data_IF_980901156076
#
_entry.id   IF_980901156076
#
_cell.length_a   1.000
_cell.length_b   1.000
_cell.length_c   1.000
_cell.angle_alpha   90.00
_cell.angle_beta   90.00
_cell.angle_gamma   90.00
#
_symmetry.space_group_name_H-M   'P 1'
#
loop_
_entity.id
_entity.type
_entity.pdbx_description
1 polymer ?
#
# COMPACT_ATOMS: atom_id res chain seq x y z
N UNK A 1 55.64 54.09 50.60
CA UNK A 1 55.58 52.61 50.26
C UNK A 1 54.34 51.87 51.87
N UNK A 2 53.49 51.98 51.50
CA UNK A 2 52.54 51.89 52.14
C UNK A 2 51.16 50.62 51.40
N UNK A 3 50.93 49.44 52.11
CA UNK A 3 50.45 48.27 52.31
C UNK A 3 48.80 48.80 52.79
N UNK A 4 48.19 48.93 51.89
CA UNK A 4 46.68 48.69 53.01
C UNK A 4 45.47 47.24 52.03
N UNK A 5 44.70 46.94 52.62
CA UNK A 5 44.25 45.82 52.16
C UNK A 5 42.60 46.37 51.59
N UNK A 6 42.37 45.90 50.80
CA UNK A 6 40.90 45.63 50.74
C UNK A 6 40.00 44.93 49.99
N UNK A 7 39.21 44.40 50.78
CA UNK A 7 37.83 44.03 50.88
C UNK A 7 37.52 44.29 49.49
N UNK A 8 36.84 42.93 48.63
CA UNK A 8 35.39 43.26 48.24
C UNK A 8 34.53 41.67 47.70
N UNK A 9 33.62 41.95 48.59
CA UNK A 9 32.80 41.31 48.78
C UNK A 9 32.53 40.27 46.81
N UNK A 10 32.18 39.50 46.83
CA UNK A 10 31.21 38.63 45.81
C UNK A 10 30.33 38.04 45.71
N UNK A 11 29.34 38.94 45.72
CA UNK A 11 27.86 38.05 45.82
C UNK A 11 27.49 37.17 44.94
N UNK A 12 27.73 36.25 45.78
CA UNK A 12 27.00 34.80 44.69
C UNK A 12 25.60 34.56 44.75
N UNK A 13 25.22 35.14 43.43
CA UNK A 13 23.73 34.86 42.81
C UNK A 13 23.91 33.75 42.18
N UNK A 14 22.81 32.44 43.06
CA UNK A 14 22.76 31.75 42.93
C UNK A 14 22.21 31.64 41.41
N UNK A 15 22.59 31.59 40.35
CA UNK A 15 21.96 31.06 38.79
C UNK A 15 21.76 29.67 38.88
N UNK A 16 20.57 29.35 39.20
CA UNK A 16 19.35 28.33 38.69
C UNK A 16 20.13 27.54 37.00
N UNK A 17 20.55 26.37 37.12
CA UNK A 17 21.13 25.59 35.96
C UNK A 17 19.93 25.99 34.88
N UNK A 18 20.27 26.78 34.39
CA UNK A 18 19.12 26.78 32.70
C UNK A 18 19.13 25.47 32.63
N UNK A 19 17.81 24.74 32.60
CA UNK A 19 17.83 23.57 31.97
C UNK A 19 18.09 23.84 30.04
N UNK A 20 19.03 22.92 29.96
CA UNK A 20 19.03 23.15 28.65
C UNK A 20 17.48 22.79 27.75
N UNK A 21 17.55 24.09 27.14
CA UNK A 21 16.14 23.89 25.96
C UNK A 21 15.65 22.32 25.86
N UNK A 22 14.64 21.58 26.00
CA UNK A 22 14.72 20.25 25.25
C UNK A 22 14.50 20.51 24.32
N UNK A 23 15.33 19.45 23.39
CA UNK A 23 15.50 19.99 21.95
C UNK A 23 13.91 20.12 21.25
N UNK A 24 13.29 21.15 20.42
CA UNK A 24 11.89 21.11 19.74
C UNK A 24 12.14 19.68 19.30
N UNK A 25 10.77 19.19 19.50
CA UNK A 25 10.86 17.64 19.15
C UNK A 25 11.29 17.88 17.78
N UNK A 26 12.16 17.34 17.36
CA UNK A 26 12.53 17.04 15.61
C UNK A 26 11.48 16.39 14.93
N UNK A 27 10.74 17.00 14.29
CA UNK A 27 9.47 17.15 13.71
C UNK A 27 8.98 15.55 13.32
N UNK A 28 8.31 14.36 13.18
CA UNK A 28 8.35 13.06 13.40
C UNK A 28 8.43 13.24 11.90
N UNK A 29 9.14 12.55 10.66
CA UNK A 29 8.82 12.73 9.38
C UNK A 29 7.71 11.69 9.03
N UNK A 30 7.28 11.82 7.77
CA UNK A 30 5.58 11.57 7.15
C UNK A 30 5.77 10.10 7.12
N UNK A 31 6.89 9.67 6.96
CA UNK A 31 7.25 7.64 7.57
C UNK A 31 6.80 7.32 8.80
N UNK A 32 6.98 7.97 9.69
CA UNK A 32 6.88 7.42 11.79
C UNK A 32 5.16 7.81 11.29
N UNK A 33 5.24 8.77 11.07
CA UNK A 33 3.61 9.32 11.06
C UNK A 33 2.77 8.11 10.49
N UNK A 34 2.91 7.74 9.32
CA UNK A 34 2.29 6.72 8.90
C UNK A 34 2.01 5.29 9.52
N UNK A 35 3.55 4.80 9.73
CA UNK A 35 3.71 3.89 10.82
C UNK A 35 2.99 4.40 12.19
N UNK A 36 2.54 5.09 12.68
CA UNK A 36 1.91 4.81 14.05
C UNK A 36 0.31 4.85 13.24
N UNK A 37 0.30 6.09 12.60
CA UNK A 37 -1.31 5.57 12.27
C UNK A 37 -1.67 4.09 11.73
N UNK A 38 -0.64 3.28 11.01
CA UNK A 38 -1.18 1.85 10.52
C UNK A 38 -1.61 1.16 11.31
N UNK A 39 -1.62 1.30 12.58
CA UNK A 39 -2.20 0.52 13.46
C UNK A 39 -3.94 0.24 13.73
N UNK A 40 -4.31 1.50 13.28
CA UNK A 40 -5.39 2.06 12.68
C UNK A 40 -6.31 1.53 11.27
N UNK A 41 -5.05 1.00 10.69
CA UNK A 41 -5.43 1.22 9.23
C UNK A 41 -6.94 0.29 8.57
N UNK A 42 -7.37 -0.26 9.43
CA UNK A 42 -8.94 -0.89 9.30
C UNK A 42 -9.78 0.15 9.14
N UNK A 43 -9.84 0.85 10.12
CA UNK A 43 -10.52 2.24 10.63
C UNK A 43 -10.36 3.03 9.14
N UNK A 44 -9.01 3.31 9.00
CA UNK A 44 -8.79 4.57 8.37
C UNK A 44 -9.03 3.99 6.66
N UNK A 45 -9.37 3.10 6.80
CA UNK A 45 -9.84 2.11 5.42
C UNK A 45 -11.44 2.75 4.98
N UNK A 46 -12.23 2.94 6.14
CA UNK A 46 -13.91 3.64 5.57
C UNK A 46 -13.52 4.53 4.70
N UNK A 47 -12.16 5.24 5.17
CA UNK A 47 -12.10 7.14 4.38
C UNK A 47 -12.29 7.47 2.99
N UNK A 48 -11.63 6.20 2.35
CA UNK A 48 -11.89 6.40 0.37
C UNK A 48 -13.36 6.54 0.21
N UNK A 49 -14.11 5.24 1.19
CA UNK A 49 -16.10 5.64 0.59
C UNK A 49 -16.38 7.11 1.16
N UNK A 50 -15.99 7.72 2.08
CA UNK A 50 -16.53 9.30 2.05
C UNK A 50 -15.80 9.75 1.38
N UNK A 51 -14.56 10.37 0.99
CA UNK A 51 -13.53 10.78 -0.21
C UNK A 51 -14.45 10.72 -1.33
N UNK A 52 -14.97 9.53 -1.77
CA UNK A 52 -15.44 9.43 -3.39
C UNK A 52 -17.27 9.95 -3.27
N UNK A 53 -17.74 10.22 -2.24
CA UNK A 53 -18.76 10.19 -1.63
C UNK A 53 -19.06 11.85 -1.81
N UNK A 54 -17.77 12.28 -1.02
CA UNK A 54 -18.01 13.81 -0.55
C UNK A 54 -17.35 14.52 -1.90
N UNK A 55 -16.38 13.94 -2.48
CA UNK A 55 -16.08 14.69 -4.18
C UNK A 55 -16.80 14.38 -4.99
N UNK A 56 -18.07 13.36 -5.05
CA UNK A 56 -19.09 13.51 -5.88
C UNK A 56 -20.33 14.61 -5.62
N UNK A 57 -20.18 14.63 -4.35
CA UNK A 57 -21.52 15.52 -3.81
C UNK A 57 -20.91 17.27 -3.74
N UNK A 58 -19.78 17.37 -4.01
CA UNK A 58 -19.42 18.97 -3.84
C UNK A 58 -19.18 19.31 -4.90
N UNK A 59 -18.77 20.78 -5.88
CA UNK A 59 -18.05 21.37 -6.98
C UNK A 59 -16.92 21.89 -7.15
N UNK A 60 -16.34 22.12 -5.41
CA UNK A 60 -14.78 22.62 -5.51
C UNK A 60 -14.06 21.88 -4.44
N UNK A 61 -12.72 21.96 -4.23
CA UNK A 61 -12.12 21.33 -3.33
C UNK A 61 -12.20 21.70 -1.94
N UNK A 62 -12.63 23.14 -1.71
CA UNK A 62 -12.87 23.75 -0.34
C UNK A 62 -14.22 23.10 0.04
N UNK A 63 -14.91 22.85 -0.75
CA UNK A 63 -16.23 22.14 0.01
C UNK A 63 -15.81 20.62 0.68
N UNK A 64 -15.55 19.42 -0.31
CA UNK A 64 -14.85 18.73 -0.54
C UNK A 64 -13.61 18.44 1.20
N UNK A 65 -12.70 19.29 1.11
CA UNK A 65 -12.20 19.40 2.54
C UNK A 65 -12.77 19.84 3.65
N UNK A 66 -14.35 20.14 3.62
CA UNK A 66 -14.96 21.13 4.49
C UNK A 66 -15.81 19.70 5.34
N UNK A 67 -16.26 19.28 4.21
CA UNK A 67 -16.65 17.12 4.44
C UNK A 67 -16.36 16.67 4.80
N UNK A 68 -15.13 16.21 4.42
CA UNK A 68 -14.01 15.47 5.24
C UNK A 68 -13.40 15.54 6.32
N UNK A 69 -13.62 17.17 6.80
CA UNK A 69 -12.82 17.49 7.96
C UNK A 69 -14.38 16.81 8.99
N UNK A 70 -15.36 16.57 9.06
CA UNK A 70 -16.26 16.59 10.03
C UNK A 70 -16.73 14.71 9.81
N UNK A 71 -15.99 13.89 8.58
CA UNK A 71 -15.79 12.41 8.71
C UNK A 71 -15.38 12.08 9.87
N UNK A 72 -15.97 10.41 10.06
CA UNK A 72 -15.48 9.41 11.07
C UNK A 72 -15.10 8.22 10.53
N UNK A 73 -14.21 7.75 10.86
CA UNK A 73 -14.06 6.58 10.32
C UNK A 73 -13.64 5.64 11.38
N UNK A 74 -14.64 4.40 11.26
CA UNK A 74 -15.22 3.03 11.89
C UNK A 74 -14.57 1.97 11.59
N UNK A 75 -13.71 1.79 10.28
CA UNK A 75 -14.04 0.82 8.92
C UNK A 75 -13.42 -0.68 9.82
N UNK A 76 -14.04 -1.86 9.84
CA UNK A 76 -13.35 -3.31 10.16
C UNK A 76 -12.93 -4.07 9.18
N UNK A 77 -11.82 -3.24 8.39
CA UNK A 77 -11.52 -4.19 7.09
C UNK A 77 -10.53 -3.16 6.19
N UNK A 78 -9.49 -3.91 5.83
CA UNK A 78 -8.41 -3.00 4.56
C UNK A 78 -8.69 -3.27 3.52
N UNK A 79 -8.35 -2.97 2.80
CA UNK A 79 -7.74 -3.44 1.39
C UNK A 79 -6.37 -2.63 0.44
N UNK A 80 -5.98 -2.85 -0.45
CA UNK A 80 -5.21 -1.98 -0.82
C UNK A 80 -4.89 -0.40 -1.56
N UNK A 81 -6.47 -0.56 -2.21
CA UNK A 81 -6.78 0.91 -2.87
C UNK A 81 -6.79 1.73 -1.41
N UNK A 82 -7.79 0.88 -0.49
CA UNK A 82 -8.13 1.79 0.76
C UNK A 82 -7.31 2.51 2.10
N UNK A 83 -6.16 1.52 1.81
CA UNK A 83 -4.76 1.76 2.80
C UNK A 83 -4.21 3.17 1.86
N UNK A 84 -3.80 2.36 0.72
CA UNK A 84 -3.17 3.63 -0.63
C UNK A 84 -3.80 4.94 -0.09
N UNK A 85 -5.36 5.53 0.08
CA UNK A 85 -5.81 6.26 0.01
C UNK A 85 -5.42 7.19 0.83
N UNK A 86 -5.44 6.39 2.45
CA UNK A 86 -5.18 7.40 3.72
C UNK A 86 -3.82 7.27 3.86
N UNK A 87 -2.61 6.45 3.06
CA UNK A 87 -1.49 6.96 3.31
C UNK A 87 -1.01 8.25 2.47
N UNK A 88 -1.38 8.52 1.58
CA UNK A 88 -0.99 9.87 0.11
C UNK A 88 -1.95 10.34 0.99
N UNK A 89 -2.83 10.45 1.48
CA UNK A 89 -3.52 12.13 1.92
C UNK A 89 -2.50 12.34 3.52
N UNK A 90 -1.67 11.69 3.84
CA UNK A 90 -0.96 11.68 4.64
C UNK A 90 0.63 13.18 4.07
N UNK A 91 0.77 12.70 2.70
CA UNK A 91 1.63 13.25 2.07
C UNK A 91 1.17 14.65 1.41
N UNK A 92 -0.12 14.71 0.73
CA UNK A 92 -0.77 15.75 -0.17
C UNK A 92 -1.95 15.91 0.67
N UNK A 93 -2.27 15.65 1.62
CA UNK A 93 -3.55 16.38 2.05
C UNK A 93 -4.63 16.28 1.24
N UNK A 94 -5.83 16.43 1.68
CA UNK A 94 -7.07 16.21 1.41
C UNK A 94 -7.67 16.73 0.13
N UNK A 95 -7.11 18.40 -0.20
CA UNK A 95 -7.61 19.64 -1.37
C UNK A 95 -6.75 18.91 -2.62
N UNK A 96 -5.62 18.08 -2.26
CA UNK A 96 -5.17 17.34 -3.87
C UNK A 96 -5.72 16.15 -4.18
N UNK A 97 -6.28 15.67 -3.03
CA UNK A 97 -7.24 14.09 -3.88
C UNK A 97 -8.66 14.49 -4.06
N UNK A 98 -8.76 15.50 -4.21
CA UNK A 98 -10.22 16.05 -4.65
C UNK A 98 -10.18 15.36 -5.95
N UNK A 99 -9.90 16.20 -6.90
CA UNK A 99 -9.77 15.23 -8.70
C UNK A 99 -9.82 13.92 -8.65
N UNK A 100 -8.84 12.76 -7.72
CA UNK A 100 -8.82 11.51 -8.18
C UNK A 100 -10.23 11.00 -7.36
N UNK A 101 -10.68 11.46 -5.88
CA UNK A 101 -11.97 11.00 -5.46
C UNK A 101 -12.65 11.13 -6.49
N UNK A 102 -13.22 12.55 -6.99
CA UNK A 102 -14.18 12.66 -8.11
C UNK A 102 -14.11 11.99 -9.12
N UNK A 103 -13.59 11.71 -9.68
CA UNK A 103 -12.80 10.52 -11.50
C UNK A 103 -12.54 9.95 -11.50
N UNK A 104 -11.61 9.04 -10.63
CA UNK A 104 -11.61 7.78 -10.18
C UNK A 104 -12.86 6.63 -10.23
N UNK A 105 -13.13 5.93 -11.31
CA UNK A 105 -14.35 5.06 -10.95
C UNK A 105 -13.47 4.15 -10.71
N UNK A 106 -12.40 3.51 -10.50
CA UNK A 106 -11.53 2.28 -10.56
C UNK A 106 -11.49 0.94 -12.21
N UNK A 107 -11.89 1.64 -12.86
CA UNK A 107 -11.57 1.28 -14.27
C UNK A 107 -10.19 1.96 -15.18
N UNK A 108 -10.88 3.08 -15.05
CA UNK A 108 -9.80 4.45 -16.11
C UNK A 108 -9.65 5.08 -15.23
N UNK A 109 -8.35 5.19 -14.88
CA UNK A 109 -7.85 6.17 -13.95
C UNK A 109 -6.98 7.42 -14.23
N UNK A 110 -7.57 7.89 -16.23
CA UNK A 110 -6.72 8.91 -16.63
C UNK A 110 -7.68 10.33 -16.69
N UNK A 111 -9.01 10.09 -16.45
CA UNK A 111 -9.73 11.46 -15.48
C UNK A 111 -9.56 11.53 -13.95
N UNK A 112 -8.75 10.76 -13.28
CA UNK A 112 -7.88 11.13 -12.06
C UNK A 112 -6.76 11.88 -12.44
N UNK A 113 -5.63 11.82 -13.74
CA UNK A 113 -4.40 11.78 -14.02
C UNK A 113 -3.59 11.03 -13.61
N UNK A 114 -4.17 9.72 -13.54
CA UNK A 114 -3.51 8.45 -13.92
C UNK A 114 -2.70 8.73 -15.32
N UNK A 115 -1.91 8.15 -15.46
CA UNK A 115 -0.80 7.63 -17.05
C UNK A 115 -0.91 6.11 -17.14
N UNK A 116 -1.35 5.57 -18.21
CA UNK A 116 -0.58 4.22 -18.23
C UNK A 116 0.82 4.13 -18.67
N UNK A 117 0.99 2.96 -17.77
CA UNK A 117 3.10 3.26 -18.10
C UNK A 117 3.44 1.65 -18.47
N UNK A 118 3.95 1.48 -19.41
CA UNK A 118 4.52 0.53 -20.01
C UNK A 118 5.85 0.05 -19.47
N UNK A 119 6.19 -1.16 -19.29
CA UNK A 119 7.34 -1.50 -18.51
C UNK A 119 8.58 -0.96 -18.87
N UNK A 120 8.90 -1.15 -20.40
CA UNK A 120 9.85 -0.59 -20.75
C UNK A 120 10.56 1.33 -20.43
N UNK A 121 9.25 1.58 -20.30
CA UNK A 121 8.99 3.54 -19.75
C UNK A 121 9.41 3.34 -18.01
N UNK A 122 8.90 2.40 -17.59
CA UNK A 122 9.14 2.66 -16.05
C UNK A 122 10.39 3.27 -15.69
N UNK A 123 11.33 2.91 -16.23
CA UNK A 123 13.27 3.29 -15.66
C UNK A 123 13.16 4.36 -15.80
N UNK A 124 12.39 5.51 -17.14
CA UNK A 124 12.84 6.37 -17.76
C UNK A 124 11.73 7.26 -16.77
N UNK A 125 10.16 6.71 -16.26
CA UNK A 125 9.54 7.22 -15.26
C UNK A 125 10.65 7.96 -14.49
N UNK A 126 10.66 6.88 -13.19
CA UNK A 126 11.14 7.15 -12.11
C UNK A 126 12.10 7.98 -12.23
N UNK A 127 13.42 7.95 -13.16
CA UNK A 127 14.73 8.60 -13.65
C UNK A 127 14.30 10.33 -13.91
N UNK A 128 13.16 10.57 -13.66
CA UNK A 128 13.05 12.13 -14.06
C UNK A 128 12.92 12.82 -12.82
N UNK A 129 12.59 12.10 -12.04
CA UNK A 129 12.75 12.93 -10.32
C UNK A 129 14.01 12.13 -9.47
N UNK A 130 14.72 11.61 -9.94
CA UNK A 130 15.80 10.87 -9.04
C UNK A 130 16.82 11.78 -9.22
N UNK A 131 17.61 11.60 -7.69
CA UNK A 131 18.09 12.91 -7.48
C UNK A 131 18.00 14.00 -7.26
N UNK A 132 16.67 14.44 -7.41
CA UNK A 132 15.52 15.62 -6.95
C UNK A 132 15.64 15.80 -5.70
N UNK A 133 15.54 17.50 -5.54
CA UNK A 133 15.39 18.30 -4.00
C UNK A 133 14.21 17.57 -3.62
N UNK A 134 13.65 17.49 -4.33
CA UNK A 134 11.50 17.05 -3.69
C UNK A 134 11.38 15.80 -3.65
N UNK A 135 10.37 15.55 -2.37
CA UNK A 135 10.24 14.34 -2.51
C UNK A 135 8.73 14.13 -3.48
N UNK A 136 8.67 12.67 -4.02
CA UNK A 136 7.78 12.43 -5.10
C UNK A 136 6.94 11.57 -4.53
N UNK A 137 5.41 11.29 -4.73
CA UNK A 137 4.83 10.58 -4.05
C UNK A 137 4.07 9.67 -5.80
N UNK A 138 4.30 8.36 -5.70
CA UNK A 138 3.45 7.70 -6.95
C UNK A 138 2.55 6.93 -5.98
N UNK A 139 1.42 7.08 -7.33
CA UNK A 139 0.49 6.03 -6.77
C UNK A 139 0.42 5.07 -7.95
N UNK A 140 0.24 4.20 -7.25
CA UNK A 140 0.81 3.00 -8.47
C UNK A 140 -0.06 1.94 -8.60
N UNK A 141 -0.83 1.32 -9.49
CA UNK A 141 -1.81 0.52 -9.89
C UNK A 141 -1.74 0.14 -10.69
N UNK A 142 -2.00 -1.85 -10.72
CA UNK A 142 -2.44 -2.68 -11.53
C UNK A 142 -3.87 -2.73 -11.93
N UNK A 143 -4.28 -2.37 -12.81
CA UNK A 143 -5.99 -2.09 -13.13
C UNK A 143 -6.37 -3.57 -14.42
N UNK A 144 -7.49 -3.64 -14.03
CA UNK A 144 -7.95 -4.36 -15.55
C UNK A 144 -8.17 -6.20 -15.17
N UNK A 145 -7.56 -6.77 -15.53
CA UNK A 145 -7.64 -8.26 -14.68
C UNK A 145 -6.66 -8.53 -13.72
N UNK A 146 -6.06 -7.90 -13.49
CA UNK A 146 -4.87 -7.53 -11.75
C UNK A 146 -5.88 -6.67 -10.88
N UNK A 147 -5.82 -6.36 -9.65
CA UNK A 147 -6.02 -5.50 -9.06
C UNK A 147 -5.45 -5.48 -8.24
N UNK A 148 -3.67 -4.55 -7.57
CA UNK A 148 -3.29 -4.38 -6.89
C UNK A 148 -2.66 -2.77 -6.74
N UNK A 149 -2.71 -1.81 -5.59
CA UNK A 149 -2.40 -0.80 -5.55
C UNK A 149 -1.47 -0.36 -4.67
N UNK A 150 -0.64 -0.01 -4.69
CA UNK A 150 0.65 0.84 -3.85
C UNK A 150 1.44 2.26 -3.85
N UNK A 151 1.55 2.29 -3.06
CA UNK A 151 2.39 3.89 -3.12
C UNK A 151 4.14 3.73 -3.02
N UNK A 152 4.58 4.44 -3.61
CA UNK A 152 5.94 4.82 -3.66
C UNK A 152 6.50 6.17 -3.66
N UNK A 153 7.32 6.21 -2.17
CA UNK A 153 7.83 7.03 -2.32
C UNK A 153 9.26 7.32 -2.38
N UNK A 154 9.22 8.37 -3.49
CA UNK A 154 10.78 9.07 -3.57
C UNK A 154 11.42 9.55 -2.64
N UNK A 155 12.33 9.73 -1.74
CA UNK A 155 12.86 10.32 -1.12
C UNK A 155 13.68 11.96 -1.65
N UNK A 156 14.15 12.45 -1.12
CA UNK A 156 14.77 14.15 -1.66
C UNK A 156 16.04 13.67 -1.55
N UNK A 157 16.86 14.75 -2.58
CA UNK A 157 18.37 14.34 -3.03
C UNK A 157 18.99 12.77 -3.03
N UNK A 158 18.01 11.81 -4.00
CA UNK A 158 18.34 10.62 -3.97
C UNK A 158 19.02 9.64 -2.90
N UNK A 159 17.73 9.63 -1.81
CA UNK A 159 18.16 9.30 -0.45
C UNK A 159 17.94 7.55 -0.58
N UNK A 160 17.00 7.07 -1.96
CA UNK A 160 16.36 6.66 -1.82
C UNK A 160 14.80 6.24 -1.91
N UNK A 161 14.20 4.93 -2.02
CA UNK A 161 13.07 4.47 -2.52
C UNK A 161 11.98 3.93 -1.12
N UNK A 162 10.90 4.76 -0.98
CA UNK A 162 10.26 3.58 0.45
C UNK A 162 9.02 2.75 -0.32
N UNK A 163 8.56 1.54 -0.15
CA UNK A 163 7.59 0.96 -0.52
C UNK A 163 6.15 0.56 0.64
N UNK A 164 4.75 1.76 0.26
CA UNK A 164 4.22 1.46 1.32
C UNK A 164 2.80 0.35 0.75
N UNK A 165 2.46 -0.66 1.26
CA UNK A 165 1.48 -1.30 0.87
C UNK A 165 0.83 -2.53 1.89
N UNK A 166 -0.65 -2.46 1.41
CA UNK A 166 -1.43 -3.79 2.37
C UNK A 166 -1.23 -4.40 1.03
N UNK A 167 -1.97 -5.34 1.10
CA UNK A 167 -2.52 -6.34 0.22
C UNK A 167 -3.77 -6.95 0.51
N UNK A 168 -5.04 -7.05 -0.29
CA UNK A 168 -6.08 -7.44 0.05
C UNK A 168 -6.19 -8.95 0.25
N UNK A 169 -6.73 -9.07 1.45
CA UNK A 169 -7.18 -10.67 1.70
C UNK A 169 -5.53 -11.41 2.16
N UNK A 170 -4.55 -10.30 2.74
CA UNK A 170 -3.24 -11.19 3.09
C UNK A 170 -2.89 -10.35 4.22
N UNK A 171 -2.55 -9.12 4.11
CA UNK A 171 -2.06 -8.21 5.04
C UNK A 171 -2.38 -6.98 4.94
N UNK A 172 -2.29 -6.64 6.12
CA UNK A 172 -2.17 -4.75 6.61
C UNK A 172 -1.08 -4.22 6.11
N UNK A 173 -1.19 -2.66 5.85
CA UNK A 173 0.07 -1.76 6.51
C UNK A 173 0.66 -1.76 7.12
N UNK A 174 0.16 -1.76 8.27
CA UNK A 174 1.09 -2.05 10.00
C UNK A 174 2.11 -3.49 10.07
N UNK A 175 1.78 -4.36 9.06
CA UNK A 175 2.03 -5.60 9.32
C UNK A 175 3.39 -5.17 7.88
N UNK A 176 3.17 -4.40 7.08
CA UNK A 176 4.50 -4.32 6.30
C UNK A 176 5.47 -3.28 6.94
N UNK A 177 5.02 -2.57 7.64
CA UNK A 177 5.93 -1.49 8.04
C UNK A 177 6.53 -2.05 9.45
N UNK A 178 6.14 -2.75 10.00
CA UNK A 178 6.62 -3.24 11.19
C UNK A 178 7.53 -4.23 11.33
N UNK A 179 8.37 -4.43 12.10
CA UNK A 179 9.92 -4.41 12.55
C UNK A 179 9.44 -6.30 12.72
N UNK A 180 7.98 -6.65 13.12
CA UNK A 180 7.87 -8.26 13.35
C UNK A 180 7.21 -8.45 12.47
N UNK A 181 6.44 -9.65 12.41
CA UNK A 181 5.50 -9.75 11.71
C UNK A 181 4.22 -9.61 12.74
N UNK A 182 4.25 -9.04 13.92
CA UNK A 182 3.11 -8.21 14.56
C UNK A 182 2.35 -7.51 13.31
N UNK A 183 0.60 -7.67 13.55
CA UNK A 183 0.11 -7.28 12.64
C UNK A 183 -0.67 -8.19 11.04
N UNK A 184 0.15 -9.26 11.14
CA UNK A 184 -0.16 -10.00 9.97
C UNK A 184 -1.49 -10.87 10.05
N UNK A 185 -1.63 -10.65 11.52
CA UNK A 185 -3.04 -11.16 11.95
C UNK A 185 -4.01 -10.28 12.34
N UNK A 186 -5.35 -10.54 12.10
CA UNK A 186 -6.00 -9.65 12.81
C UNK A 186 -5.78 -9.72 14.58
N UNK A 187 -5.98 -8.78 15.54
CA UNK A 187 -5.78 -8.42 16.60
C UNK A 187 -6.87 -8.88 17.62
N UNK A 188 -8.25 -9.15 16.77
CA UNK A 188 -9.77 -9.48 17.67
C UNK A 188 -9.72 -10.77 16.75
N UNK A 189 -9.57 -11.77 16.02
CA UNK A 189 -9.89 -12.80 15.49
C UNK A 189 -8.65 -13.79 15.75
N UNK A 190 -7.40 -13.12 15.81
CA UNK A 190 -6.00 -13.95 15.86
C UNK A 190 -5.83 -14.34 14.22
N UNK A 191 -6.69 -14.01 13.60
CA UNK A 191 -6.38 -14.99 11.96
C UNK A 191 -5.85 -14.20 10.90
N UNK A 192 -5.13 -15.17 9.97
CA UNK A 192 -4.49 -14.29 8.47
C UNK A 192 -5.87 -13.78 8.28
N UNK A 193 -5.97 -12.34 7.72
CA UNK A 193 -6.82 -11.77 6.84
C UNK A 193 -7.29 -12.17 5.86
N UNK A 194 -8.18 -13.33 5.32
CA UNK A 194 -8.67 -13.55 4.18
C UNK A 194 -8.70 -14.70 3.44
N UNK A 195 -7.59 -15.59 3.63
CA UNK A 195 -7.33 -16.95 2.98
C UNK A 195 -8.98 -17.81 3.04
N UNK A 196 -9.46 -17.55 4.15
CA UNK A 196 -10.63 -18.49 5.13
C UNK A 196 -12.10 -17.55 3.51
N UNK A 197 -11.89 -16.74 2.91
CA UNK A 197 -12.69 -15.80 2.13
C UNK A 197 -12.52 -16.65 0.52
N UNK A 198 -11.54 -16.77 0.32
CA UNK A 198 -11.32 -17.16 -0.89
C UNK A 198 -11.06 -19.00 -0.65
N UNK A 199 -11.17 -19.49 0.39
CA UNK A 199 -11.56 -21.39 0.48
C UNK A 199 -13.18 -21.06 0.36
N UNK A 200 -13.79 -19.86 0.82
CA UNK A 200 -15.51 -20.27 0.84
C UNK A 200 -15.76 -19.94 -0.56
N UNK A 201 -15.21 -18.59 -1.24
CA UNK A 201 -15.28 -18.34 -2.54
C UNK A 201 -15.45 -19.60 -3.67
N UNK A 202 -14.16 -20.71 -3.76
CA UNK A 202 -13.79 -20.99 -4.23
C UNK A 202 -14.70 -22.55 -3.93
N UNK A 203 -15.18 -23.08 -2.59
CA UNK A 203 -15.63 -23.91 -2.35
C UNK A 203 -17.46 -23.92 -2.80
N UNK A 204 -18.10 -22.15 -2.67
CA UNK A 204 -18.98 -22.21 -3.93
C UNK A 204 -18.84 -21.82 -5.05
N UNK A 205 -17.73 -22.01 -5.80
CA UNK A 205 -17.68 -22.26 -7.14
C UNK A 205 -17.45 -23.85 -7.73
N UNK A 206 -16.72 -24.52 -6.63
CA UNK A 206 -17.03 -25.69 -6.85
C UNK A 206 -18.29 -26.92 -6.90
N UNK A 207 -19.02 -26.18 -5.96
CA UNK A 207 -20.52 -26.35 -5.42
C UNK A 207 -21.18 -26.13 -6.64
N UNK A 208 -20.67 -24.76 -7.68
CA UNK A 208 -21.70 -24.64 -8.72
C UNK A 208 -21.32 -24.89 -10.05
N UNK A 209 -20.22 -25.90 -10.16
CA UNK A 209 -19.48 -26.30 -11.21
C UNK A 209 -20.13 -27.77 -11.37
N UNK A 210 -20.06 -28.45 -10.23
CA UNK A 210 -20.05 -29.43 -9.87
C UNK A 210 -21.38 -30.29 -9.55
N UNK A 211 -22.55 -29.50 -9.37
CA UNK A 211 -23.64 -29.42 -8.85
C UNK A 211 -24.19 -29.94 -7.63
N UNK A 212 -23.21 -29.50 -6.17
CA UNK A 212 -23.00 -29.58 -5.54
C UNK A 212 -22.01 -30.49 -4.78
N UNK A 213 -21.25 -31.12 -5.56
CA UNK A 213 -20.59 -33.01 -5.30
C UNK A 213 -19.64 -32.46 -4.85
N UNK A 214 -18.47 -31.62 -5.54
CA UNK A 214 -17.17 -31.27 -4.85
C UNK A 214 -17.15 -29.97 -4.31
N UNK A 215 -16.35 -30.05 -3.48
CA UNK A 215 -15.74 -28.71 -2.60
C UNK A 215 -14.15 -29.00 -1.98
N UNK A 216 -13.34 -28.50 -1.37
CA UNK A 216 -12.40 -28.47 -1.59
C UNK A 216 -11.97 -29.62 -0.49
N UNK A 217 -12.95 -30.00 0.06
CA UNK A 217 -12.79 -30.98 0.96
C UNK A 217 -12.75 -32.71 0.35
N UNK A 218 -13.38 -32.64 -1.18
CA UNK A 218 -14.09 -33.65 -2.13
C UNK A 218 -13.33 -33.28 -3.22
N UNK A 219 -12.36 -32.78 -3.44
CA UNK A 219 -11.83 -32.89 -5.32
C UNK A 219 -11.90 -34.38 -5.89
N UNK A 220 -12.37 -35.14 -5.31
CA UNK A 220 -12.41 -36.31 -6.32
C UNK A 220 -13.76 -36.38 -6.75
N UNK A 221 -14.71 -35.49 -6.85
CA UNK A 221 -15.32 -34.97 -7.41
C UNK A 221 -15.67 -33.75 -8.38
N UNK A 222 -14.44 -33.44 -9.07
CA UNK A 222 -14.61 -32.79 -9.67
C UNK A 222 -14.56 -33.61 -11.27
N UNK A 223 -15.60 -32.58 -11.96
CA UNK A 223 -16.16 -32.95 -13.00
C UNK A 223 -14.99 -33.40 -14.21
N UNK A 224 -14.45 -34.33 -15.17
CA UNK A 224 -13.45 -34.39 -15.50
C UNK A 224 -12.96 -33.34 -16.48
N UNK A 225 -14.13 -32.77 -16.82
CA UNK A 225 -13.76 -31.23 -17.89
C UNK A 225 -12.66 -30.02 -16.17
N UNK A 226 -12.93 -30.24 -15.38
CA UNK A 226 -12.24 -29.22 -14.58
C UNK A 226 -10.87 -29.93 -13.70
N UNK A 227 -10.51 -31.08 -14.10
CA UNK A 227 -9.49 -31.53 -13.61
C UNK A 227 -8.51 -31.48 -13.54
N UNK A 228 -8.18 -30.45 -15.05
CA UNK A 228 -6.95 -29.56 -14.86
C UNK A 228 -6.60 -28.33 -13.89
N UNK A 229 -7.73 -27.99 -13.30
CA UNK A 229 -7.45 -27.00 -11.97
C UNK A 229 -7.49 -27.01 -11.11
N UNK A 230 -7.61 -28.67 -11.03
CA UNK A 230 -7.25 -29.70 -9.44
C UNK A 230 -6.00 -29.23 -8.71
N UNK A 231 -4.71 -28.91 -9.07
CA UNK A 231 -3.98 -28.24 -8.42
C UNK A 231 -4.13 -26.34 -7.43
N UNK A 232 -4.73 -26.14 -8.52
CA UNK A 232 -4.71 -24.91 -8.08
C UNK A 232 -5.65 -25.21 -6.92
N UNK A 233 -6.84 -25.87 -7.02
CA UNK A 233 -7.77 -26.29 -5.92
C UNK A 233 -7.26 -26.51 -4.27
N UNK A 234 -5.97 -27.46 -4.76
CA UNK A 234 -5.25 -28.45 -4.07
C UNK A 234 -4.58 -27.07 -3.06
N UNK A 235 -3.96 -26.16 -4.01
CA UNK A 235 -3.19 -25.04 -3.31
C UNK A 235 -4.00 -24.49 -2.27
N UNK A 236 -5.09 -24.03 -2.90
CA UNK A 236 -6.15 -23.32 -2.05
C UNK A 236 -6.57 -23.68 -0.68
N UNK A 237 -6.85 -25.51 -0.81
CA UNK A 237 -7.25 -25.96 0.58
C UNK A 237 -5.96 -26.23 1.14
N UNK A 238 -4.79 -26.34 0.87
CA UNK A 238 -3.36 -26.75 1.61
C UNK A 238 -2.51 -25.44 2.03
N UNK A 239 -3.03 -24.16 1.78
CA UNK A 239 -2.16 -22.82 1.73
C UNK A 239 -2.09 -22.64 3.14
N UNK A 240 -1.02 -22.81 3.98
CA UNK A 240 -0.91 -23.27 5.58
C UNK A 240 -0.60 -21.65 5.91
N UNK A 241 -0.58 -21.39 7.22
CA UNK A 241 0.09 -20.09 7.94
C UNK A 241 1.78 -20.00 7.32
N UNK A 242 2.79 -21.47 7.42
CA UNK A 242 3.72 -21.24 7.52
C UNK A 242 4.46 -20.96 5.90
N UNK A 243 3.47 -21.64 4.72
CA UNK A 243 3.45 -20.98 3.58
C UNK A 243 3.25 -19.23 3.27
N UNK A 244 1.94 -19.18 3.89
CA UNK A 244 1.77 -17.57 4.05
C UNK A 244 3.11 -16.64 4.63
N UNK A 245 3.73 -17.10 5.99
CA UNK A 245 4.66 -16.10 6.43
C UNK A 245 6.35 -16.15 5.67
N UNK A 246 6.38 -17.40 5.00
CA UNK A 246 7.65 -17.36 4.52
C UNK A 246 7.55 -16.74 2.86
N UNK A 247 6.05 -16.90 2.42
CA UNK A 247 5.91 -15.69 1.20
C UNK A 247 6.37 -14.30 1.80
N UNK A 248 5.82 -14.06 3.02
CA UNK A 248 5.58 -12.74 3.38
C UNK A 248 6.78 -12.50 3.48
N UNK A 249 7.59 -13.02 4.28
CA UNK A 249 8.96 -12.37 4.59
C UNK A 249 9.53 -12.37 3.60
N UNK A 250 9.67 -13.22 2.58
CA UNK A 250 10.47 -12.89 1.71
C UNK A 250 10.56 -11.49 0.64
N UNK A 251 9.32 -11.28 0.97
CA UNK A 251 9.01 -9.80 0.26
C UNK A 251 9.41 -8.62 1.21
N UNK A 252 8.97 -8.95 2.12
CA UNK A 252 8.81 -7.86 3.56
C UNK A 252 10.26 -7.71 4.33
N UNK A 253 11.18 -8.29 3.72
CA UNK A 253 12.65 -8.40 4.56
C UNK A 253 13.24 -7.40 3.37
N UNK A 254 13.13 -7.37 1.81
CA UNK A 254 13.54 -6.51 1.25
C UNK A 254 13.28 -5.74 0.74
N UNK A 255 11.77 -5.20 1.10
CA UNK A 255 11.13 -4.09 0.42
C UNK A 255 10.26 -2.90 1.62
N UNK A 256 9.74 -4.07 2.53
CA UNK A 256 8.87 -3.72 3.87
C UNK A 256 9.66 -3.09 4.85
N UNK A 257 8.90 -3.55 5.95
CA UNK A 257 9.84 -2.91 7.29
C UNK A 257 10.20 -1.18 7.74
N UNK A 258 9.39 -0.04 6.78
CA UNK A 258 9.38 1.09 5.87
C UNK A 258 11.25 1.47 5.69
N UNK A 259 11.84 0.56 4.98
CA UNK A 259 13.07 0.49 4.79
C UNK A 259 13.08 1.26 3.86
N UNK A 260 14.17 1.79 3.31
CA UNK A 260 14.72 3.34 2.57
C UNK A 260 15.57 1.72 1.62
N UNK A 261 15.09 1.70 0.28
CA UNK A 261 15.89 1.04 -0.68
C UNK A 261 16.35 1.96 -1.72
N UNK A 262 18.14 1.79 -1.69
CA UNK A 262 19.32 1.99 -2.44
C UNK A 262 18.35 2.79 -3.60
N UNK A 263 19.27 3.20 -4.50
CA UNK A 263 19.04 3.81 -5.77
C UNK A 263 19.26 2.01 -6.85
N UNK A 264 19.98 1.28 -6.44
CA UNK A 264 20.51 -0.06 -6.75
C UNK A 264 19.24 -1.33 -7.28
N UNK A 265 19.09 -1.50 -5.50
CA UNK A 265 17.86 -1.95 -5.15
C UNK A 265 16.23 -1.68 -5.88
N UNK A 266 16.01 -0.03 -5.73
CA UNK A 266 14.93 -0.17 -6.71
C UNK A 266 14.95 0.12 -8.00
N UNK A 267 15.89 0.24 -9.17
CA UNK A 267 15.96 0.25 -10.46
C UNK A 267 16.55 -0.90 -10.75
N UNK A 268 17.29 -1.70 -9.77
CA UNK A 268 18.13 -2.62 -10.69
C UNK A 268 17.32 -4.13 -10.16
N UNK A 269 16.55 -4.00 -9.15
CA UNK A 269 16.19 -5.15 -8.56
C UNK A 269 14.57 -5.11 -8.55
N UNK A 270 13.74 -3.78 -7.99
CA UNK A 270 12.23 -3.88 -7.69
C UNK A 270 11.94 -3.61 -9.19
N UNK A 271 12.31 -2.45 -9.87
CA UNK A 271 11.77 -2.06 -11.02
C UNK A 271 11.56 -3.21 -12.27
N UNK A 272 13.29 -3.74 -12.26
CA UNK A 272 13.09 -4.75 -13.30
C UNK A 272 11.90 -5.62 -13.25
N UNK A 273 11.74 -6.36 -11.98
CA UNK A 273 10.58 -7.10 -11.73
C UNK A 273 9.01 -6.70 -12.03
N UNK A 274 8.74 -5.03 -11.68
CA UNK A 274 7.49 -4.79 -11.81
C UNK A 274 7.10 -4.09 -13.38
N UNK A 275 8.37 -3.81 -13.89
CA UNK A 275 8.41 -4.11 -15.33
C UNK A 275 8.11 -5.55 -16.16
N UNK A 276 8.71 -6.14 -15.55
CA UNK A 276 8.37 -8.07 -16.17
C UNK A 276 7.03 -8.08 -15.85
N UNK A 277 6.77 -7.92 -15.01
CA UNK A 277 5.01 -8.37 -14.63
C UNK A 277 4.35 -7.46 -15.71
N UNK A 278 4.17 -6.30 -15.74
CA UNK A 278 3.57 -5.34 -16.80
C UNK A 278 3.39 -5.94 -18.23
N UNK A 279 4.87 -6.22 -18.82
CA UNK A 279 4.91 -6.87 -20.12
C UNK A 279 4.51 -7.95 -19.75
N UNK A 280 4.25 -9.24 -19.01
CA UNK A 280 3.64 -10.54 -19.14
C UNK A 280 2.46 -10.39 -19.13
N UNK A 281 1.74 -9.60 -17.89
CA UNK A 281 0.51 -9.28 -18.27
C UNK A 281 -0.64 -8.53 -19.22
N UNK A 282 0.49 -7.40 -19.78
CA UNK A 282 -0.37 -7.05 -20.90
C UNK A 282 -0.01 -7.69 -22.30
N UNK A 283 0.52 -8.53 -22.31
CA UNK A 283 0.77 -9.69 -23.49
C UNK A 283 0.29 -10.67 -23.46
N UNK A 284 -0.15 -11.27 -22.16
CA UNK A 284 -0.36 -12.63 -21.89
C UNK A 284 -2.52 -12.43 -21.86
N UNK A 285 -2.49 -11.02 -21.19
CA UNK A 285 -4.11 -10.96 -21.12
C UNK A 285 -5.28 -11.67 -21.74
N UNK A 286 -5.95 -12.38 -21.13
CA UNK A 286 -7.24 -13.26 -21.74
C UNK A 286 -7.18 -13.93 -22.78
N UNK A 287 -5.75 -14.63 -23.08
CA UNK A 287 -4.79 -15.74 -23.45
C UNK A 287 -5.38 -17.40 -22.85
N UNK A 288 -5.13 -18.04 -23.35
CA UNK A 288 -5.43 -19.43 -23.16
C UNK A 288 -3.85 -19.87 -23.16
N UNK A 289 -2.93 -19.35 -22.80
CA UNK A 289 -1.87 -19.88 -22.69
C UNK A 289 -1.56 -20.11 -20.97
N UNK A 290 -0.67 -20.91 -20.82
CA UNK A 290 -0.78 -21.43 -19.00
C UNK A 290 0.19 -20.05 -18.17
N UNK A 291 -0.13 -20.16 -17.30
CA UNK A 291 0.75 -18.95 -16.35
C UNK A 291 2.03 -20.05 -16.08
N UNK A 292 3.03 -19.19 -16.07
CA UNK A 292 4.29 -19.44 -15.50
C UNK A 292 4.99 -19.13 -14.34
N UNK A 293 5.24 -20.46 -13.28
CA UNK A 293 5.90 -20.04 -12.36
C UNK A 293 6.67 -18.63 -12.15
N UNK A 294 7.54 -18.50 -12.85
CA UNK A 294 8.23 -17.69 -12.88
C UNK A 294 7.90 -16.17 -12.63
N UNK A 295 6.32 -15.71 -13.30
CA UNK A 295 5.59 -14.53 -13.32
C UNK A 295 5.07 -14.89 -11.70
N UNK A 296 4.28 -16.15 -11.85
CA UNK A 296 3.86 -16.10 -10.03
C UNK A 296 4.56 -15.79 -8.65
N UNK A 297 6.10 -16.40 -8.99
CA UNK A 297 7.05 -16.33 -8.24
C UNK A 297 7.34 -14.67 -7.96
N UNK A 298 7.56 -13.97 -9.04
CA UNK A 298 7.98 -12.41 -9.23
C UNK A 298 6.68 -11.55 -8.55
N UNK A 299 5.15 -12.35 -8.91
CA UNK A 299 4.25 -11.47 -7.93
C UNK A 299 4.38 -11.68 -6.52
N UNK A 300 4.84 -12.29 -5.83
CA UNK A 300 5.03 -13.18 -4.48
C UNK A 300 6.23 -12.26 -3.84
N UNK A 301 7.44 -12.25 -4.67
CA UNK A 301 8.35 -11.51 -4.31
C UNK A 301 8.58 -10.45 -4.21
N UNK A 302 7.33 -9.62 -5.10
CA UNK A 302 6.89 -7.76 -4.74
C UNK A 302 5.91 -7.75 -3.91
N UNK A 303 5.09 -8.73 -3.83
CA UNK A 303 3.48 -8.23 -3.61
C UNK A 303 3.59 -9.53 -2.05
N UNK A 304 4.50 -10.38 -1.66
CA UNK A 304 4.04 -11.05 -0.40
C UNK A 304 3.25 -11.97 -0.27
N UNK A 305 2.26 -11.97 -1.47
CA UNK A 305 1.09 -12.85 -1.26
C UNK A 305 0.99 -13.39 -2.86
N UNK A 306 0.23 -14.49 -2.69
CA UNK A 306 -0.53 -14.86 -4.13
C UNK A 306 -1.35 -13.74 -4.78
N UNK A 307 -1.48 -14.29 -5.96
CA UNK A 307 -2.02 -13.68 -7.32
C UNK A 307 -3.31 -14.58 -7.04
N UNK A 308 -4.80 -14.66 -6.70
CA UNK A 308 -5.60 -15.27 -6.51
C UNK A 308 -6.10 -15.45 -8.01
N UNK A 309 -6.25 -14.60 -8.55
CA UNK A 309 -6.48 -14.27 -10.22
C UNK A 309 -5.69 -15.50 -10.69
N UNK A 310 -4.57 -15.97 -10.33
CA UNK A 310 -3.37 -16.76 -11.33
C UNK A 310 -2.63 -17.80 -10.54
N UNK A 311 -2.57 -18.83 -11.19
CA UNK A 311 -1.61 -20.24 -10.63
C UNK A 311 -1.18 -20.76 -11.65
N UNK A 312 0.09 -20.86 -11.40
CA UNK A 312 0.98 -22.04 -12.54
C UNK A 312 0.72 -22.82 -12.64
N UNK A 313 0.59 -22.86 -14.34
CA UNK A 313 -0.17 -23.85 -15.37
C UNK A 313 -1.43 -23.85 -15.57
N UNK A 314 -2.19 -23.31 -14.84
CA UNK A 314 -3.72 -22.29 -15.42
C UNK A 314 -3.87 -21.34 -16.82
N UNK A 315 -4.41 -21.63 -17.29
CA UNK A 315 -4.59 -20.48 -19.03
C UNK A 315 -4.94 -19.14 -17.76
N UNK A 316 -4.36 -18.46 -18.31
CA UNK A 316 -4.35 -16.90 -17.77
C UNK A 316 -5.87 -16.44 -18.21
N UNK A 317 -6.81 -16.80 -19.07
CA UNK A 317 -8.24 -16.67 -19.16
C UNK A 317 -9.13 -17.28 -17.94
N UNK A 318 -8.97 -18.10 -17.49
CA UNK A 318 -9.69 -18.98 -16.84
C UNK A 318 -10.12 -18.63 -15.39
N UNK A 319 -9.37 -17.43 -15.11
CA UNK A 319 -10.64 -16.88 -13.56
C UNK A 319 -10.43 -15.56 -14.21
N UNK A 320 -9.77 -14.67 -15.27
CA UNK A 320 -9.62 -14.12 -15.44
C UNK A 320 -11.34 -13.49 -16.84
N UNK A 321 -11.39 -14.17 -17.55
CA UNK A 321 -12.72 -14.07 -18.08
C UNK A 321 -14.03 -14.25 -17.29
N UNK A 322 -13.74 -15.52 -16.44
CA UNK A 322 -14.89 -15.81 -15.25
C UNK A 322 -14.83 -14.36 -14.50
N UNK A 323 -14.37 -13.79 -14.35
CA UNK A 323 -14.43 -12.68 -13.10
C UNK A 323 -14.93 -11.32 -14.11
N UNK A 324 -13.65 -10.81 -14.75
CA UNK A 324 -13.51 -9.79 -15.27
C UNK A 324 -13.25 -9.52 -17.14
N UNK A 325 -14.03 -10.55 -17.62
CA UNK A 325 -14.79 -10.51 -19.11
C UNK A 325 -14.34 -8.48 -19.25
N UNK A 326 -13.42 -8.65 -20.29
CA UNK A 326 -13.11 -7.50 -21.53
C UNK A 326 -13.03 -6.24 -20.65
N UNK A 327 -11.84 -6.56 -19.08
CA UNK A 327 -11.18 -5.45 -18.55
C UNK A 327 -9.46 -6.08 -19.03
N UNK A 328 -9.00 -4.95 -20.55
CA UNK A 328 -7.79 -5.47 -20.27
C UNK A 328 -6.43 -4.87 -19.16
N UNK A 329 -5.85 -5.30 -18.87
CA UNK A 329 -4.45 -5.34 -17.51
C UNK A 329 -3.97 -3.87 -18.12
N UNK A 330 -3.96 -3.14 -17.42
CA UNK A 330 -2.66 -1.77 -17.58
C UNK A 330 -1.99 -1.51 -15.71
N UNK A 331 -1.23 -1.24 -16.13
CA UNK A 331 -0.17 -0.68 -15.19
C UNK A 331 -0.37 1.29 -15.13
N UNK A 332 -0.70 1.18 -14.26
CA UNK A 332 -1.51 3.34 -14.20
C UNK A 332 -0.69 3.59 -13.00
N UNK A 333 -0.44 4.82 -13.28
CA UNK A 333 0.90 5.85 -12.05
C UNK A 333 0.42 7.26 -12.14
N UNK A 334 0.14 7.51 -11.03
CA UNK A 334 0.34 9.16 -10.63
C UNK A 334 1.03 9.49 -9.70
N UNK A 335 1.30 11.00 -10.11
CA UNK A 335 3.16 11.32 -10.04
C UNK A 335 2.45 12.05 -9.30
N UNK A 336 2.89 13.21 -7.89
CA UNK A 336 2.70 13.59 -7.10
C UNK A 336 3.87 14.60 -6.61
N UNK A 337 4.56 15.96 -6.78
CA UNK A 337 5.88 16.02 -6.88
C UNK A 337 5.03 17.33 -5.64
N UNK A 338 6.06 17.09 -3.97
CA UNK A 338 5.50 17.55 -3.27
C UNK A 338 6.50 18.74 -2.79
N UNK A 339 6.40 19.60 -2.22
CA UNK A 339 7.81 20.81 -2.13
C UNK A 339 9.13 20.69 -1.70
N UNK A 340 10.01 21.16 -2.21
CA UNK A 340 11.29 20.84 -1.89
C UNK A 340 12.08 21.28 -0.32
N UNK A 341 11.21 21.94 0.26
CA UNK A 341 11.15 22.29 1.63
C UNK A 341 10.57 20.99 1.98
N UNK A 342 12.10 20.13 3.10
CA UNK A 342 11.74 18.75 3.96
C UNK A 342 11.11 19.47 4.99
N UNK A 343 10.82 20.49 5.62
CA UNK A 343 10.64 20.83 6.92
C UNK A 343 9.20 21.55 6.40
N UNK A 344 8.53 21.80 5.42
CA UNK A 344 7.23 22.30 4.97
C UNK A 344 6.20 21.09 4.36
N UNK A 345 7.21 19.93 4.82
CA UNK A 345 7.38 18.83 3.64
C UNK A 345 6.51 17.94 5.31
N UNK A 346 7.54 17.95 6.07
CA UNK A 346 6.82 17.23 8.01
C UNK A 346 5.95 18.01 8.32
N UNK A 347 5.64 19.53 7.93
CA UNK A 347 4.84 20.51 8.79
C UNK A 347 3.27 19.94 8.05
N UNK A 348 3.08 19.67 6.73
CA UNK A 348 2.25 19.40 6.13
C UNK A 348 2.01 17.93 6.54
N UNK A 349 2.68 16.78 6.67
CA UNK A 349 2.17 15.72 7.32
C UNK A 349 1.72 15.69 8.54
N UNK A 350 2.27 16.88 9.18
CA UNK A 350 1.78 16.64 10.89
C UNK A 350 0.53 17.21 10.81
N UNK A 351 0.07 18.29 10.01
CA UNK A 351 -1.33 19.15 10.04
C UNK A 351 -2.18 17.60 9.33
N UNK A 352 -1.69 17.10 8.03
CA UNK A 352 -2.71 15.70 7.89
C UNK A 352 -3.00 14.52 8.42
N UNK A 353 -2.00 14.14 9.08
CA UNK A 353 -1.93 13.49 10.27
C UNK A 353 -2.97 13.81 11.32
N UNK A 354 -2.76 15.16 12.30
CA UNK A 354 -3.96 15.59 12.79
C UNK A 354 -5.45 15.34 12.41
N UNK A 355 -5.32 15.74 11.45
CA UNK A 355 -6.53 15.12 10.66
C UNK A 355 -7.34 14.23 10.69
N UNK A 356 -6.58 13.19 10.68
CA UNK A 356 -6.57 11.31 10.34
C UNK A 356 -6.74 10.92 12.09
N UNK A 357 -6.06 11.52 12.76
CA UNK A 357 -6.17 11.19 14.25
C UNK A 357 -7.65 11.82 14.72
N UNK A 358 -7.96 13.05 14.22
CA UNK A 358 -8.78 13.36 14.81
C UNK A 358 -10.15 12.45 13.85
N UNK A 359 -10.23 11.96 12.88
CA UNK A 359 -11.75 11.43 12.83
C UNK A 359 -11.84 10.11 12.93
N UNK A 360 -10.17 9.13 14.14
CA UNK A 360 -10.51 8.19 14.15
C UNK A 360 -10.72 8.24 16.07
N UNK A 361 -11.53 10.00 16.55
CA UNK A 361 -11.67 9.77 17.77
C UNK A 361 -13.19 9.73 17.64
N UNK A 362 -13.85 9.04 18.81
CA UNK A 362 -15.08 9.05 19.41
C UNK A 362 -15.36 10.43 19.52
N UNK A 363 -16.37 10.61 20.19
CA UNK A 363 -16.54 12.40 20.58
C UNK A 363 -16.28 12.67 22.02
#
# INVERSE_FOLDING_TARGET
MTAALLLCFVLAACTTPSVPPTPAAQGLSCHERIRDLSVHDRALSSRLEHKVQAAKNTQVPEQFVAAMLESREDGEAFACGLTRSWVTEVFEGLEQQYVESRHDDGIDGSRAGYRVVRGDELQGLFQVHAGSARTVIYHVRHTGTEDHVFTVEQLPRGQGYRIYQSYINAYSLNAWLSTSTTGLYAADTGELMLWRGLQAAVNQSLAQISGGQASLDNLDALPADWEFARPYYEYVRDYDEARILANFERAWTRYGQGRVLTQAEFFDDYLVKLAGLEVYFRQNDHLGTPFPEEVWNTWIELYASPNVLHFPGLPNNVITDMLLAGRDYRLEILEVVLPGDDDAVKQACAANTSILDASLKTP
#
